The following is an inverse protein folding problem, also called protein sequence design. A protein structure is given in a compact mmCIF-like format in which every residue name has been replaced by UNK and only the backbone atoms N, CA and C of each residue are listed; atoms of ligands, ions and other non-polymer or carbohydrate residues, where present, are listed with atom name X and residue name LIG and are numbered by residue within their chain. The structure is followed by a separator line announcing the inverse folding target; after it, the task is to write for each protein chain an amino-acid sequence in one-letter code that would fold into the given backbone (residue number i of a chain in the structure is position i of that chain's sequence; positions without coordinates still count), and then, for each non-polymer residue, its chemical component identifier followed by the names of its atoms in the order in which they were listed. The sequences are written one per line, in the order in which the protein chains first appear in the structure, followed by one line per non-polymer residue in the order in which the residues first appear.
data_IF_096281124024
#
_entry.id   IF_096281124024
#
_cell.length_a   1.000
_cell.length_b   1.000
_cell.length_c   1.000
_cell.angle_alpha   90.00
_cell.angle_beta   90.00
_cell.angle_gamma   90.00
#
_symmetry.space_group_name_H-M   'P 1'
#
loop_
_entity.id
_entity.type
_entity.pdbx_description
1 polymer ?
#
# COMPACT_ATOMS: atom_id res chain seq x y z
N UNK A 1 25.68 -13.31 10.48
CA UNK A 1 24.81 -12.00 11.02
C UNK A 1 23.80 -11.57 10.18
N UNK A 2 22.72 -11.59 9.97
CA UNK A 2 21.81 -10.88 8.54
C UNK A 2 21.98 -9.39 9.08
N UNK A 3 21.98 -8.60 8.02
CA UNK A 3 21.28 -6.92 8.10
C UNK A 3 21.80 -6.64 6.56
N UNK A 4 21.28 -7.60 5.83
CA UNK A 4 21.16 -7.11 4.14
C UNK A 4 19.88 -6.16 4.10
N UNK A 5 20.66 -4.56 4.27
CA UNK A 5 19.66 -3.62 4.03
C UNK A 5 19.19 -3.64 2.80
N UNK A 6 17.52 -3.82 2.32
CA UNK A 6 17.23 -3.98 1.11
C UNK A 6 15.58 -3.67 1.55
N UNK A 7 15.17 -3.08 2.31
CA UNK A 7 13.68 -2.42 2.41
C UNK A 7 13.62 -1.12 2.59
N UNK A 8 13.96 -0.43 1.26
CA UNK A 8 13.46 0.84 0.65
C UNK A 8 12.76 1.65 -0.70
N UNK A 9 12.09 0.09 -1.03
CA UNK A 9 10.96 -0.17 -2.52
C UNK A 9 9.96 -1.26 -1.72
N UNK A 10 10.00 -1.76 -0.79
CA UNK A 10 9.14 -2.79 -0.76
C UNK A 10 7.88 -1.71 -0.36
N UNK A 11 6.84 -2.23 -1.70
CA UNK A 11 5.35 -1.96 -1.46
C UNK A 11 4.79 -1.94 -0.69
N UNK A 12 4.77 -3.14 0.33
CA UNK A 12 3.89 -3.18 1.72
C UNK A 12 3.86 -2.66 2.69
N UNK A 13 5.98 -2.12 2.46
CA UNK A 13 5.86 -0.66 3.79
C UNK A 13 5.40 0.65 3.26
N UNK A 14 4.96 0.88 1.47
CA UNK A 14 4.90 2.24 1.75
C UNK A 14 3.20 2.12 1.95
N UNK A 15 2.25 1.29 1.57
CA UNK A 15 1.07 0.75 1.77
C UNK A 15 1.23 0.62 3.44
N UNK A 16 1.19 0.11 4.16
CA UNK A 16 1.37 0.35 5.39
C UNK A 16 1.50 2.02 6.34
N UNK A 17 2.61 2.81 5.81
CA UNK A 17 2.54 4.03 5.64
C UNK A 17 1.20 4.84 5.67
N UNK A 18 1.26 4.09 4.45
CA UNK A 18 -0.08 5.32 3.83
C UNK A 18 -1.41 4.88 4.44
N UNK A 19 -1.58 3.70 4.99
CA UNK A 19 -2.59 3.30 5.77
C UNK A 19 -2.98 3.81 6.88
N UNK A 20 -1.57 3.85 7.55
CA UNK A 20 -1.33 4.49 8.96
C UNK A 20 -1.27 5.81 9.02
N UNK A 21 -1.24 6.85 8.01
CA UNK A 21 -1.08 7.87 8.39
C UNK A 21 -1.96 8.61 7.74
N UNK A 22 -2.93 8.47 6.67
CA UNK A 22 -4.13 8.83 6.08
C UNK A 22 -5.17 8.06 5.49
N UNK A 23 -5.58 6.99 6.27
CA UNK A 23 -6.72 6.39 6.01
C UNK A 23 -6.85 5.27 4.92
N UNK A 24 -7.19 4.42 4.83
CA UNK A 24 -7.54 3.40 3.18
C UNK A 24 -7.76 4.33 2.34
N UNK A 25 -8.52 4.84 2.31
CA UNK A 25 -9.40 5.67 0.92
C UNK A 25 -8.13 6.71 0.40
N UNK A 26 -7.80 7.70 1.22
CA UNK A 26 -6.75 8.83 1.04
C UNK A 26 -5.66 7.83 0.44
N UNK A 27 -4.54 6.65 1.29
CA UNK A 27 -3.95 5.53 0.97
C UNK A 27 -4.03 5.74 -0.77
N UNK A 28 -5.00 5.23 -0.86
CA UNK A 28 -5.50 4.02 -2.30
C UNK A 28 -5.38 5.28 -3.25
N UNK A 29 -6.14 6.50 -3.01
CA UNK A 29 -5.58 7.95 -4.11
C UNK A 29 -4.13 8.32 -3.94
N UNK A 30 -3.46 7.88 -3.19
CA UNK A 30 -1.85 8.06 -3.00
C UNK A 30 -1.13 7.74 -4.14
N UNK A 31 -2.14 6.38 -4.02
CA UNK A 31 -0.91 5.26 -4.41
C UNK A 31 -1.20 5.59 -6.04
N UNK A 32 -2.59 5.38 -6.58
CA UNK A 32 -2.96 5.74 -7.85
C UNK A 32 -2.24 6.80 -8.29
N UNK A 33 -2.36 8.10 -7.49
CA UNK A 33 -1.29 9.25 -8.13
C UNK A 33 0.12 8.69 -8.77
N UNK A 34 0.38 7.75 -7.54
CA UNK A 34 2.05 8.14 -7.75
C UNK A 34 2.56 6.86 -8.82
N UNK A 35 1.36 5.91 -9.53
CA UNK A 35 1.22 4.79 -10.72
C UNK A 35 1.00 6.09 -11.62
N UNK A 36 -0.07 6.70 -11.62
CA UNK A 36 0.13 7.60 -12.40
C UNK A 36 1.55 8.73 -12.96
N UNK A 37 2.02 9.59 -12.18
CA UNK A 37 3.27 10.32 -11.82
C UNK A 37 4.70 9.27 -12.32
N UNK A 38 4.76 7.55 -11.75
CA UNK A 38 5.73 6.96 -12.58
C UNK A 38 5.37 6.54 -13.83
N UNK A 39 4.47 6.29 -14.28
CA UNK A 39 4.04 5.89 -15.49
C UNK A 39 4.45 7.80 -16.82
N UNK A 40 4.27 8.42 -16.21
CA UNK A 40 4.68 9.86 -16.89
C UNK A 40 6.06 9.98 -16.93
N UNK A 41 6.91 9.85 -16.06
CA UNK A 41 8.30 9.31 -15.50
C UNK A 41 8.34 8.47 -16.19
N UNK A 42 8.27 7.90 -17.08
CA UNK A 42 8.99 5.87 -17.63
C UNK A 42 9.42 5.15 -16.29
N UNK A 43 9.18 5.76 -15.14
CA UNK A 43 9.78 4.22 -14.48
C UNK A 43 8.91 3.21 -13.85
N UNK A 44 9.10 2.43 -15.17
CA UNK A 44 8.65 1.09 -15.06
C UNK A 44 8.65 0.19 -13.45
N UNK A 45 9.87 0.43 -13.03
CA UNK A 45 10.15 0.06 -11.63
C UNK A 45 9.31 0.62 -10.67
N UNK A 46 8.90 2.06 -9.95
CA UNK A 46 7.87 2.67 -9.35
C UNK A 46 6.65 2.25 -9.58
N UNK A 47 6.38 2.44 -11.16
CA UNK A 47 5.29 1.78 -11.60
C UNK A 47 4.41 0.53 -11.27
N UNK A 48 5.42 -0.29 -11.11
CA UNK A 48 4.93 -2.03 -10.66
C UNK A 48 5.26 -2.01 -8.83
N UNK A 49 6.06 -0.91 -8.48
CA UNK A 49 5.25 -0.84 -6.73
C UNK A 49 4.34 -0.11 -6.68
N UNK A 50 3.72 1.03 -7.10
CA UNK A 50 2.68 1.32 -6.83
C UNK A 50 1.67 0.64 -7.58
N UNK A 51 1.45 -0.48 -8.29
CA UNK A 51 0.57 -1.56 -8.94
C UNK A 51 0.61 -2.35 -7.69
N UNK A 52 1.75 -2.85 -7.30
CA UNK A 52 1.36 -3.95 -5.76
C UNK A 52 0.78 -3.42 -4.72
N UNK A 53 1.16 -1.83 -3.83
CA UNK A 53 0.42 -0.98 -2.84
C UNK A 53 -0.92 -1.05 -3.33
N UNK A 54 -1.44 -0.47 -4.52
CA UNK A 54 -2.69 -0.12 -4.91
C UNK A 54 -3.12 -1.81 -4.82
N UNK A 55 -2.68 -2.95 -5.27
CA UNK A 55 -3.46 -3.99 -4.55
C UNK A 55 -3.25 -4.55 -3.24
N UNK A 56 -2.53 -4.69 -2.68
CA UNK A 56 -2.43 -4.46 -0.94
C UNK A 56 -3.22 -3.33 0.09
N UNK A 57 -3.44 -1.78 -0.70
CA UNK A 57 -4.60 -1.24 -0.19
C UNK A 57 -5.74 -1.65 -0.28
N UNK A 58 -5.88 -2.05 -1.50
CA UNK A 58 -7.68 -2.96 -1.91
C UNK A 58 -7.90 -4.16 -1.11
N UNK A 59 -6.85 -5.10 -1.14
CA UNK A 59 -6.98 -6.56 -0.12
C UNK A 59 -7.39 -6.17 1.18
N UNK A 60 -6.70 -5.39 1.82
CA UNK A 60 -6.84 -4.38 2.82
C UNK A 60 -8.34 -3.80 3.19
N UNK A 61 -8.53 -3.15 2.26
CA UNK A 61 -10.48 -2.43 2.35
C UNK A 61 -11.46 -3.54 2.45
N UNK A 62 -10.96 -5.14 1.90
CA UNK A 62 -11.98 -6.10 2.47
C UNK A 62 -11.56 -6.63 3.67
N UNK A 63 -10.14 -6.13 4.89
CA UNK A 63 -10.26 -7.27 5.74
C UNK A 63 -10.87 -6.05 6.67
N UNK A 64 -10.35 -4.54 6.55
CA UNK A 64 -10.41 -3.92 7.74
C UNK A 64 -12.15 -3.62 7.51
N UNK A 65 -13.48 -3.88 6.36
CA UNK A 65 -14.44 -3.62 6.66
C UNK A 65 -15.12 -5.13 7.29
N UNK A 66 -14.15 -5.94 7.79
CA UNK A 66 -14.55 -7.31 8.73
C UNK A 66 -13.94 -7.34 10.05
N UNK A 67 -14.05 -6.49 10.67
CA UNK A 67 -14.07 -6.96 11.61
C UNK A 67 -15.23 -7.31 12.16
N UNK A 68 -15.98 -7.89 12.45
CA UNK A 68 -16.94 -8.67 13.10
C UNK A 68 -16.53 -7.91 14.64
N UNK A 69 -16.61 -7.11 15.35
CA UNK A 69 -16.87 -7.48 16.79
C UNK A 69 -17.38 -8.47 17.36
N UNK A 70 -16.35 -9.49 17.78
CA UNK A 70 -16.46 -10.61 18.76
C UNK A 70 -17.23 -10.18 19.56
N UNK A 71 -18.64 -9.84 19.45
CA UNK A 71 -19.64 -9.59 21.14
C UNK A 71 -20.39 -10.87 21.55
N UNK A 72 -19.34 -11.39 22.49
CA UNK A 72 -20.35 -11.43 23.99
C UNK A 72 -20.71 -13.00 23.52
N UNK A 73 -20.23 -13.79 24.52
CA UNK A 73 -20.47 -15.02 25.05
C UNK A 73 -21.17 -14.56 27.16
#
# INVERSE_FOLDING_TARGET
MPADHKHRDDPQETADYLLKKHGQHEAYAVAVKGAIDAQEAGDNYRLSVWRDVKRLLATEQSISEKVPLDEQE
#
